data_IF_300618139543
#
_entry.id   IF_300618139543
#
_cell.length_a   1.000
_cell.length_b   1.000
_cell.length_c   1.000
_cell.angle_alpha   90.00
_cell.angle_beta   90.00
_cell.angle_gamma   90.00
#
_symmetry.space_group_name_H-M   'P 1'
#
loop_
_entity.id
_entity.type
_entity.pdbx_description
1 polymer ?
#
# COMPACT_ATOMS: atom_id res chain seq x y z
N UNK A 1 -6.70 12.03 -14.61
CA UNK A 1 -7.42 10.66 -14.20
C UNK A 1 -6.84 9.63 -14.89
N UNK A 2 -6.36 8.45 -13.97
CA UNK A 2 -6.14 7.27 -15.02
C UNK A 2 -6.99 7.01 -15.92
N UNK A 3 -6.72 6.50 -17.20
CA UNK A 3 -7.84 5.44 -17.99
C UNK A 3 -8.31 4.32 -17.29
N UNK A 4 -9.64 3.88 -17.92
CA UNK A 4 -9.85 2.55 -17.26
C UNK A 4 -8.97 1.30 -17.86
N UNK A 5 -8.68 0.08 -17.52
CA UNK A 5 -8.32 -0.99 -18.38
C UNK A 5 -8.97 -0.76 -19.79
N UNK A 6 -8.20 -1.51 -20.78
CA UNK A 6 -9.09 -2.34 -22.12
C UNK A 6 -8.42 -3.81 -22.00
N UNK A 7 -9.98 -4.09 -22.22
CA UNK A 7 -9.55 -6.03 -22.34
C UNK A 7 -9.79 -6.57 -20.97
N UNK A 8 -9.59 -7.81 -20.72
CA UNK A 8 -9.78 -8.65 -19.48
C UNK A 8 -8.69 -8.54 -18.42
N UNK A 9 -9.02 -8.76 -17.14
CA UNK A 9 -7.56 -8.68 -16.33
C UNK A 9 -7.36 -10.51 -16.14
N UNK A 10 -6.09 -10.46 -15.72
CA UNK A 10 -5.13 -11.90 -15.19
C UNK A 10 -6.87 -13.39 -15.09
N UNK A 11 -7.61 -12.37 -13.97
CA UNK A 11 -9.17 -13.54 -13.73
C UNK A 11 -10.14 -12.41 -13.37
N UNK A 12 -11.20 -13.26 -13.71
CA UNK A 12 -12.30 -12.69 -13.10
C UNK A 12 -12.16 -11.58 -11.72
N UNK A 13 -13.04 -10.41 -11.55
CA UNK A 13 -13.02 -9.67 -9.58
C UNK A 13 -14.00 -10.54 -9.35
N UNK A 14 -14.68 -11.74 -9.31
CA UNK A 14 -15.99 -12.43 -8.40
C UNK A 14 -14.72 -13.66 -8.53
N UNK A 15 -13.59 -14.00 -9.13
CA UNK A 15 -12.39 -15.07 -9.02
C UNK A 15 -11.63 -14.80 -7.85
N UNK A 16 -11.23 -13.64 -8.10
CA UNK A 16 -10.28 -13.24 -7.09
C UNK A 16 -10.73 -12.86 -5.66
N UNK A 17 -11.94 -12.20 -5.89
CA UNK A 17 -12.62 -11.76 -4.57
C UNK A 17 -12.93 -12.91 -3.84
N UNK A 18 -13.60 -13.97 -4.33
CA UNK A 18 -13.44 -15.14 -3.80
C UNK A 18 -12.41 -16.28 -3.13
N UNK A 19 -11.28 -15.73 -3.78
CA UNK A 19 -9.77 -16.55 -2.91
C UNK A 19 -9.60 -15.63 -1.67
N UNK A 20 -10.19 -14.41 -1.67
CA UNK A 20 -9.76 -13.63 -0.49
C UNK A 20 -10.46 -14.60 0.71
N UNK A 21 -9.37 -14.47 2.19
CA UNK A 21 -10.02 -14.46 3.26
C UNK A 21 -9.07 -13.65 4.10
N UNK A 22 -9.55 -14.26 5.17
CA UNK A 22 -9.02 -13.34 6.41
C UNK A 22 -9.21 -11.35 6.36
N UNK A 23 -7.93 -11.05 6.74
CA UNK A 23 -7.30 -9.77 6.51
C UNK A 23 -7.12 -9.03 5.53
N UNK A 24 -7.66 -8.11 4.81
CA UNK A 24 -7.43 -7.70 3.34
C UNK A 24 -7.30 -6.12 3.11
N UNK A 25 -6.59 -5.53 3.00
CA UNK A 25 -6.10 -4.07 3.05
C UNK A 25 -6.54 -3.53 1.63
N UNK A 26 -7.32 -3.04 1.08
CA UNK A 26 -7.88 -2.69 -0.20
C UNK A 26 -7.80 -0.74 0.16
N UNK A 27 -6.77 -0.39 -0.59
CA UNK A 27 -6.31 1.25 -1.03
C UNK A 27 -6.58 1.34 -2.05
N UNK A 28 -7.56 2.81 -2.22
CA UNK A 28 -7.63 3.60 -3.55
C UNK A 28 -6.87 4.05 -3.52
N UNK A 29 -6.05 4.54 -4.85
CA UNK A 29 -5.17 5.28 -4.99
C UNK A 29 -5.30 5.98 -6.55
N UNK A 30 -4.73 6.92 -6.38
CA UNK A 30 -4.73 7.76 -7.36
C UNK A 30 -4.60 7.53 -9.12
N UNK A 31 -3.61 7.11 -9.09
CA UNK A 31 -2.98 6.22 -10.32
C UNK A 31 -2.33 5.03 -9.36
N UNK A 32 -2.20 3.49 -10.27
CA UNK A 32 -1.95 1.81 -9.19
C UNK A 32 -0.57 2.49 -9.80
N UNK A 33 0.31 3.26 -11.34
CA UNK A 33 0.86 2.69 -11.80
C UNK A 33 2.59 3.50 -10.98
N UNK A 34 1.78 4.53 -10.12
CA UNK A 34 2.82 5.61 -9.94
C UNK A 34 2.97 4.95 -8.39
N UNK A 35 1.83 4.40 -7.77
CA UNK A 35 1.72 3.81 -5.96
C UNK A 35 2.11 3.05 -6.00
N UNK A 36 2.46 1.39 -7.44
CA UNK A 36 3.21 0.16 -6.93
C UNK A 36 4.21 0.40 -6.55
N UNK A 37 5.43 1.07 -7.19
CA UNK A 37 7.23 0.91 -6.66
C UNK A 37 7.17 1.12 -5.22
N UNK A 38 6.60 1.90 -4.47
CA UNK A 38 6.56 2.07 -3.07
C UNK A 38 6.31 0.80 -2.72
N UNK A 39 5.02 -0.26 -3.08
CA UNK A 39 4.87 -1.20 -2.72
C UNK A 39 5.67 -2.41 -2.72
N UNK A 40 6.38 -2.25 -4.13
CA UNK A 40 6.77 -3.64 -4.69
C UNK A 40 8.61 -3.29 -4.23
N UNK A 41 8.92 -1.94 -4.73
CA UNK A 41 10.46 -1.51 -4.36
C UNK A 41 10.93 -1.43 -2.87
N UNK A 42 9.64 -0.60 -1.84
CA UNK A 42 10.32 -0.66 -0.70
C UNK A 42 9.98 -1.32 0.38
N UNK A 43 8.26 -1.62 0.03
CA UNK A 43 7.68 -2.48 0.95
C UNK A 43 8.06 -4.63 0.91
N UNK A 44 8.38 -4.50 -0.36
CA UNK A 44 8.99 -5.80 -0.30
C UNK A 44 7.69 -6.71 -1.06
N UNK A 45 6.54 -6.41 -1.59
CA UNK A 45 5.51 -7.04 -2.01
C UNK A 45 5.67 -7.47 -3.31
N UNK A 46 5.02 -8.74 -3.24
CA UNK A 46 5.12 -9.44 -5.25
C UNK A 46 3.72 -8.61 -5.99
N UNK A 47 3.98 -7.84 -7.06
CA UNK A 47 2.80 -7.41 -7.56
C UNK A 47 2.63 -9.22 -8.08
N UNK A 48 0.94 -9.58 -7.67
CA UNK A 48 0.54 -10.94 -8.42
C UNK A 48 0.26 -10.62 -9.63
N UNK A 49 -0.26 -9.15 -9.72
CA UNK A 49 -1.39 -8.79 -10.97
C UNK A 49 -0.94 -7.15 -10.85
N UNK A 50 -1.12 -6.39 -12.13
CA UNK A 50 -1.59 -4.90 -12.00
C UNK A 50 -1.86 -4.61 -13.10
N UNK A 51 -2.51 -3.80 -13.23
CA UNK A 51 -2.90 -3.11 -14.26
C UNK A 51 -3.15 -1.53 -14.62
N UNK A 52 -3.95 -0.44 -14.99
CA UNK A 52 -4.20 0.79 -14.96
C UNK A 52 -5.42 0.60 -13.38
N UNK A 53 -6.59 -0.07 -13.21
CA UNK A 53 -7.30 -0.49 -12.53
C UNK A 53 -7.53 -1.14 -11.64
N UNK A 54 -6.08 -1.79 -11.21
CA UNK A 54 -5.94 -2.67 -9.84
C UNK A 54 -4.38 -3.27 -9.81
N UNK A 55 -4.25 -3.39 -8.57
CA UNK A 55 -2.78 -4.31 -8.28
C UNK A 55 -3.48 -5.26 -7.34
N UNK A 56 -2.75 -6.76 -7.29
CA UNK A 56 -2.77 -7.61 -6.22
C UNK A 56 -1.76 -7.44 -6.15
N UNK A 57 -1.24 -7.53 -4.26
CA UNK A 57 -0.12 -7.68 -3.72
C UNK A 57 0.18 -8.44 -2.79
N UNK A 58 1.17 -9.06 -2.70
CA UNK A 58 1.45 -10.19 -1.58
C UNK A 58 2.77 -10.20 -1.12
N UNK A 59 2.78 -10.05 0.48
CA UNK A 59 4.29 -10.44 0.73
C UNK A 59 3.65 -11.48 2.30
N UNK A 60 4.59 -13.03 2.18
CA UNK A 60 4.43 -13.27 3.10
C UNK A 60 2.91 -13.81 4.11
N UNK A 61 1.95 -14.12 2.70
CA UNK A 61 0.38 -14.35 3.57
C UNK A 61 -0.50 -12.86 3.49
N UNK A 62 0.47 -11.74 3.59
CA UNK A 62 -0.27 -10.59 3.58
C UNK A 62 -0.52 -10.28 2.08
N UNK A 63 -1.86 -9.69 2.40
CA UNK A 63 -2.33 -9.15 0.90
C UNK A 63 -2.76 -7.68 1.29
N UNK A 64 -2.88 -7.00 0.01
CA UNK A 64 -3.00 -5.85 -0.11
C UNK A 64 -3.44 -5.47 -1.44
N UNK A 65 -4.66 -4.76 -1.62
CA UNK A 65 -4.74 -4.59 -2.90
C UNK A 65 -5.05 -3.01 -3.34
N UNK A 66 -4.32 -2.59 -4.64
CA UNK A 66 -4.85 -1.06 -4.68
C UNK A 66 -5.74 -1.43 -5.77
N UNK A 67 -6.69 0.00 -6.05
CA UNK A 67 -7.81 0.04 -7.00
C UNK A 67 -7.38 1.71 -7.26
N UNK A 68 -7.59 1.91 -8.63
CA UNK A 68 -7.80 3.36 -9.17
C UNK A 68 -9.01 3.96 -8.35
N UNK A 69 -8.97 5.23 -8.47
CA UNK A 69 -10.04 5.86 -8.05
C UNK A 69 -11.40 6.21 -8.92
N UNK A 70 -11.08 5.45 -10.46
CA UNK A 70 -12.02 5.30 -11.21
C UNK A 70 -12.80 4.31 -11.06
N UNK A 71 -12.07 3.38 -10.59
CA UNK A 71 -13.39 1.93 -9.88
C UNK A 71 -14.24 2.05 -8.91
N UNK A 72 -13.93 3.30 -8.47
CA UNK A 72 -15.27 3.73 -7.35
C UNK A 72 -16.08 4.86 -7.57
N UNK A 73 -16.23 5.15 -8.85
CA UNK A 73 -16.59 6.69 -9.04
C UNK A 73 -18.50 6.64 -8.87
N UNK A 74 -18.88 5.36 -8.57
CA UNK A 74 -20.26 5.50 -8.34
C UNK A 74 -20.51 5.13 -6.43
N UNK A 75 -18.95 5.23 -5.61
CA UNK A 75 -19.34 5.08 -4.55
C UNK A 75 -19.75 6.44 -4.31
N UNK A 76 -20.94 6.46 -3.25
CA UNK A 76 -21.41 7.69 -2.52
C UNK A 76 -20.16 8.42 -1.82
N UNK A 77 -18.89 7.96 -1.35
CA UNK A 77 -18.06 9.13 -0.70
C UNK A 77 -16.78 9.22 -1.79
N UNK A 78 -16.85 9.05 -3.41
CA UNK A 78 -15.93 9.03 -4.52
C UNK A 78 -15.39 10.60 -4.61
N UNK A 79 -16.87 11.58 -4.08
CA UNK A 79 -16.10 12.77 -3.95
C UNK A 79 -15.04 13.07 -3.01
N UNK A 80 -15.30 12.98 -1.56
CA UNK A 80 -14.95 13.28 -0.91
C UNK A 80 -13.57 12.05 -0.90
N UNK A 81 -13.39 11.24 -1.34
CA UNK A 81 -12.03 11.28 -1.57
C UNK A 81 -10.85 11.24 -2.65
N UNK A 82 -11.60 12.03 -3.67
CA UNK A 82 -10.71 12.98 -4.60
C UNK A 82 -10.46 14.38 -3.91
N UNK A 83 -11.36 14.58 -3.16
CA UNK A 83 -10.52 16.18 -2.58
C UNK A 83 -9.87 15.68 -1.45
N UNK A 84 -9.73 14.53 -1.09
CA UNK A 84 -8.47 14.36 0.16
C UNK A 84 -7.33 14.64 -0.17
N UNK A 85 -6.32 15.17 0.45
CA UNK A 85 -4.97 15.08 0.55
C UNK A 85 -3.94 14.04 1.09
N UNK A 86 -4.42 13.81 2.13
CA UNK A 86 -4.00 12.38 2.20
C UNK A 86 -4.71 11.63 2.73
N UNK A 87 -4.81 10.08 1.88
CA UNK A 87 -5.83 9.76 2.39
C UNK A 87 -5.59 8.80 3.10
N UNK A 88 -4.68 8.58 3.81
CA UNK A 88 -4.38 7.83 5.08
C UNK A 88 -4.42 8.04 6.38
N UNK A 89 -4.84 9.50 6.64
CA UNK A 89 -5.16 10.06 7.29
C UNK A 89 -5.47 9.34 9.14
N UNK A 90 -5.40 9.30 10.27
CA UNK A 90 -5.79 8.55 11.26
C UNK A 90 -5.98 7.34 11.33
N UNK A 91 -5.47 6.17 10.07
CA UNK A 91 -4.93 4.96 9.81
C UNK A 91 -3.18 4.61 10.29
N UNK A 92 -3.20 3.42 10.43
CA UNK A 92 -1.37 3.21 10.31
C UNK A 92 -1.39 1.70 10.08
N UNK A 93 -1.17 1.41 8.87
CA UNK A 93 -0.70 0.13 8.19
C UNK A 93 0.66 -0.56 8.71
N UNK A 94 0.89 -1.43 9.87
CA UNK A 94 1.94 -2.33 10.39
C UNK A 94 2.21 -3.22 9.69
N UNK A 95 3.51 -3.20 9.00
CA UNK A 95 4.38 -4.26 7.96
C UNK A 95 5.17 -4.76 9.19
N UNK A 96 4.98 -6.26 9.47
CA UNK A 96 5.62 -6.61 10.82
C UNK A 96 7.08 -7.42 10.25
N UNK A 97 8.20 -7.43 10.90
CA UNK A 97 9.18 -8.45 10.35
C UNK A 97 9.82 -7.91 8.91
N UNK A 98 9.83 -7.03 8.72
CA UNK A 98 10.39 -6.04 7.38
C UNK A 98 11.34 -5.24 8.13
N UNK A 99 12.96 -5.44 7.46
CA UNK A 99 13.86 -4.43 8.47
C UNK A 99 13.28 -2.98 8.00
N UNK A 100 13.36 -2.36 9.12
CA UNK A 100 12.97 -0.97 9.12
C UNK A 100 14.28 0.23 8.81
N UNK A 101 15.41 -0.15 8.47
CA UNK A 101 16.77 0.82 8.17
C UNK A 101 16.26 0.40 6.52
N UNK A 102 16.59 -0.78 5.98
CA UNK A 102 16.56 -1.29 4.76
C UNK A 102 15.38 -0.10 4.22
N UNK A 103 13.91 -0.56 4.83
CA UNK A 103 13.01 -0.15 3.59
C UNK A 103 12.81 1.65 3.64
N UNK A 104 13.22 2.42 5.08
CA UNK A 104 13.75 3.66 5.23
C UNK A 104 14.46 3.73 3.51
N UNK A 105 15.20 3.40 3.45
CA UNK A 105 16.81 3.47 2.89
C UNK A 105 16.12 3.21 1.48
N UNK A 106 15.62 2.43 0.91
CA UNK A 106 15.07 2.07 0.32
C UNK A 106 13.80 3.22 -0.38
N UNK A 107 12.86 3.49 0.72
CA UNK A 107 12.09 4.69 0.74
C UNK A 107 13.14 6.09 0.49
N UNK A 108 13.99 6.01 0.86
CA UNK A 108 14.82 7.55 0.54
C UNK A 108 15.54 7.37 -0.82
N UNK A 109 16.12 6.75 -1.38
CA UNK A 109 16.43 6.53 -2.80
C UNK A 109 15.78 6.76 -3.75
N UNK A 110 14.59 6.24 -3.37
CA UNK A 110 13.11 6.41 -4.35
C UNK A 110 12.43 7.19 -4.30
N UNK A 111 13.17 8.39 -3.70
CA UNK A 111 12.05 9.76 -3.29
C UNK A 111 10.54 9.43 -2.96
N UNK A 112 10.44 8.74 -1.70
CA UNK A 112 9.05 8.47 -1.37
C UNK A 112 9.42 8.88 0.02
N UNK A 113 8.14 9.76 0.70
CA UNK A 113 8.48 10.45 1.83
C UNK A 113 8.70 9.16 3.21
N UNK A 114 9.05 9.53 4.10
CA UNK A 114 9.82 9.12 5.68
C UNK A 114 9.33 9.68 6.11
N UNK A 115 8.16 9.95 7.24
CA UNK A 115 7.73 11.02 8.19
C UNK A 115 8.48 10.45 9.50
N UNK A 116 9.35 9.23 9.70
CA UNK A 116 9.74 9.26 10.97
C UNK A 116 11.00 8.18 10.10
N UNK A 117 12.16 8.67 10.90
CA UNK A 117 13.29 7.72 10.46
C UNK A 117 13.19 6.37 11.86
N UNK A 118 13.75 5.32 11.00
CA UNK A 118 14.18 3.66 12.12
C UNK A 118 14.46 4.62 13.16
N UNK A 119 14.20 3.94 14.57
CA UNK A 119 14.97 4.15 15.67
C UNK A 119 14.37 3.13 16.59
N UNK A 120 15.20 3.18 17.59
CA UNK A 120 14.25 2.09 18.66
C UNK A 120 13.02 2.61 19.94
N UNK A 121 11.58 2.18 20.40
CA UNK A 121 11.05 2.92 21.15
C UNK A 121 10.72 2.25 22.19
N UNK A 122 10.37 2.63 22.84
CA UNK A 122 9.77 2.07 24.49
C UNK A 122 8.54 0.99 24.83
N UNK A 123 8.56 0.64 23.60
CA UNK A 123 7.25 -0.55 23.49
C UNK A 123 7.32 -1.80 22.60
N UNK A 124 8.84 -1.60 22.71
CA UNK A 124 9.99 -2.74 21.83
C UNK A 124 10.34 -3.21 20.65
N UNK A 125 10.01 -2.22 19.91
CA UNK A 125 9.69 -2.39 18.59
C UNK A 125 11.11 -1.34 17.69
N UNK A 126 11.80 -1.63 16.82
CA UNK A 126 12.56 -0.56 16.11
C UNK A 126 11.11 -0.88 14.64
N UNK A 127 10.86 0.82 14.49
CA UNK A 127 10.09 0.56 13.41
C UNK A 127 10.62 2.76 12.62
N UNK A 128 10.34 2.38 11.09
CA UNK A 128 10.23 3.49 10.71
C UNK A 128 8.85 3.98 10.34
N UNK A 129 8.48 5.15 9.79
CA UNK A 129 6.86 5.58 9.43
C UNK A 129 7.05 5.96 8.11
N UNK A 130 6.72 5.18 6.55
CA UNK A 130 6.54 5.89 5.69
C UNK A 130 4.98 5.63 4.68
N UNK A 131 5.34 6.53 3.89
CA UNK A 131 4.05 7.48 3.21
C UNK A 131 4.30 7.24 2.12
N UNK A 132 3.18 6.32 1.38
CA UNK A 132 2.89 6.14 0.29
C UNK A 132 2.70 7.31 -0.48
N UNK A 133 2.40 7.85 -2.05
CA UNK A 133 2.11 8.47 -3.01
C UNK A 133 0.44 9.31 -2.82
N UNK A 134 -0.35 8.66 -1.75
CA UNK A 134 -1.59 8.82 -1.52
C UNK A 134 -1.59 9.62 -0.39
N UNK A 135 -0.60 9.27 0.69
CA UNK A 135 -0.99 9.53 2.15
C UNK A 135 -0.97 8.80 3.02
N UNK A 136 -1.02 7.14 2.60
CA UNK A 136 -1.71 6.38 3.42
C UNK A 136 0.18 5.76 4.45
N UNK A 137 -0.39 5.46 5.46
CA UNK A 137 0.62 5.06 6.46
C UNK A 137 0.89 3.90 7.21
N UNK A 138 2.37 3.86 6.78
CA UNK A 138 3.30 2.52 6.83
C UNK A 138 4.06 2.79 8.22
N UNK A 139 3.82 1.75 8.93
CA UNK A 139 4.98 1.67 9.87
C UNK A 139 5.67 0.21 9.68
N UNK A 140 6.89 0.40 9.37
CA UNK A 140 8.02 -0.96 9.29
C UNK A 140 8.80 -0.93 10.35
N UNK A 141 9.04 -2.30 10.57
CA UNK A 141 9.65 -3.09 11.89
C UNK A 141 9.54 -4.10 11.88
N UNK A 142 10.72 -4.50 13.20
CA UNK A 142 11.07 -5.44 14.07
C UNK A 142 11.16 -5.42 15.54
N UNK A 143 10.65 -6.40 15.97
CA UNK A 143 10.89 -6.09 17.70
C UNK A 143 12.40 -6.21 17.84
N UNK A 144 12.47 -5.68 19.10
CA UNK A 144 13.94 -5.48 19.39
C UNK A 144 14.13 -6.78 20.45
N UNK A 145 15.31 -7.19 20.91
CA UNK A 145 16.23 -8.02 21.62
C UNK A 145 14.98 -8.19 22.90
N UNK A 146 14.90 -8.81 24.23
CA UNK A 146 14.68 -9.31 25.14
C UNK A 146 15.76 -8.09 25.87
#
# INVERSE_FOLDING_TARGET
MTRKRTGEPWMSAAAYGRALSGLSVNLIVRDVAKSLPFYTDVLGFRAQYSDVDFAALERDGMRVQLHADHAYDAMPWATRLRDAGKRGLGAEIRILGLDPDAAERRARERGHTVLVAAKDWPHGWRDCVLEDPDGYTFAVGVPLPA
#
